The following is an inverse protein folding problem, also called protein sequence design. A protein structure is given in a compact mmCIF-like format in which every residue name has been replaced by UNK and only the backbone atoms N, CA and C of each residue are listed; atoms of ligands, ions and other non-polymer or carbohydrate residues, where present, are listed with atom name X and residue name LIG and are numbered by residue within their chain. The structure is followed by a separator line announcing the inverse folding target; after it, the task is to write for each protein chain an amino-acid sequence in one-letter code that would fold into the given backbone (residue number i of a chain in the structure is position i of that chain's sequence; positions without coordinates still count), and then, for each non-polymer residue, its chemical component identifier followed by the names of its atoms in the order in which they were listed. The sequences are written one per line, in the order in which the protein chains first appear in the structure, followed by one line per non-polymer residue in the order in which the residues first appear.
data_IF_024052007789
#
_entry.id   IF_024052007789
#
_cell.length_a   1.000
_cell.length_b   1.000
_cell.length_c   1.000
_cell.angle_alpha   90.00
_cell.angle_beta   90.00
_cell.angle_gamma   90.00
#
_symmetry.space_group_name_H-M   'P 1'
#
loop_
_entity.id
_entity.type
_entity.pdbx_description
1 polymer ?
#
# COMPACT_ATOMS: atom_id res chain seq x y z
N UNK A 1 6.59 -14.48 -34.77
CA UNK A 1 5.63 -15.60 -34.24
C UNK A 1 5.26 -14.70 -32.53
N UNK A 2 3.86 -14.04 -32.69
CA UNK A 2 3.65 -13.34 -31.24
C UNK A 2 3.21 -14.24 -30.14
N UNK A 3 3.39 -13.72 -28.98
CA UNK A 3 2.19 -14.41 -27.80
C UNK A 3 1.08 -14.11 -27.81
N UNK A 4 0.29 -15.06 -27.25
CA UNK A 4 -0.82 -14.48 -26.71
C UNK A 4 -1.29 -14.69 -25.76
N UNK A 5 -0.61 -14.90 -24.18
CA UNK A 5 -0.53 -15.21 -23.30
C UNK A 5 0.84 -14.28 -22.34
N UNK A 6 0.69 -14.32 -21.55
CA UNK A 6 1.20 -13.69 -20.52
C UNK A 6 0.80 -15.11 -18.99
N UNK A 7 1.93 -16.09 -18.72
CA UNK A 7 1.89 -16.59 -17.05
C UNK A 7 2.35 -15.81 -15.97
N UNK A 8 1.59 -15.48 -14.92
CA UNK A 8 2.14 -15.07 -14.14
C UNK A 8 2.55 -16.60 -12.87
N UNK A 9 3.99 -17.06 -13.17
CA UNK A 9 4.39 -17.67 -12.27
C UNK A 9 4.70 -17.74 -10.38
N UNK A 10 5.04 -16.79 -10.11
CA UNK A 10 5.46 -16.15 -8.62
C UNK A 10 5.55 -14.70 -8.74
N UNK A 11 5.19 -14.07 -7.49
CA UNK A 11 5.54 -12.70 -6.97
C UNK A 11 5.96 -13.19 -6.24
N UNK A 12 7.19 -11.93 -5.79
CA UNK A 12 8.07 -11.99 -4.35
C UNK A 12 7.39 -10.40 -4.28
N UNK A 13 7.32 -10.31 -2.88
CA UNK A 13 7.02 -8.98 -2.10
C UNK A 13 8.04 -8.38 -1.01
N UNK A 14 8.64 -7.71 -1.07
CA UNK A 14 9.42 -7.32 0.33
C UNK A 14 9.19 -5.87 0.87
N UNK A 15 8.75 -5.74 1.92
CA UNK A 15 8.00 -4.90 2.76
C UNK A 15 8.99 -4.29 3.47
N UNK A 16 10.06 -3.49 3.26
CA UNK A 16 11.05 -2.40 4.32
C UNK A 16 10.54 -1.38 5.10
N UNK A 17 10.21 -1.89 5.89
CA UNK A 17 10.22 -0.28 6.99
C UNK A 17 11.43 0.46 6.60
N UNK A 18 10.87 1.98 6.60
CA UNK A 18 11.92 3.33 6.46
C UNK A 18 11.77 3.79 8.12
N UNK A 19 10.76 3.39 9.05
CA UNK A 19 11.10 3.81 10.12
C UNK A 19 12.34 3.52 11.19
N UNK A 20 12.11 4.32 12.43
CA UNK A 20 13.30 3.10 13.76
C UNK A 20 12.35 1.99 14.08
N UNK A 21 13.43 1.01 14.13
CA UNK A 21 13.30 -0.42 15.01
C UNK A 21 12.67 0.01 16.34
N UNK A 22 11.77 -1.04 16.54
CA UNK A 22 11.07 -1.43 18.06
C UNK A 22 9.82 -0.50 18.02
N UNK A 23 9.58 0.18 16.97
CA UNK A 23 7.84 0.97 17.35
C UNK A 23 7.10 -0.34 16.77
N UNK A 24 6.26 0.09 18.09
CA UNK A 24 4.53 -0.63 17.96
C UNK A 24 3.65 -0.50 16.81
N UNK A 25 4.54 -1.28 15.48
CA UNK A 25 3.79 -0.82 14.43
C UNK A 25 3.44 -2.45 13.83
N UNK A 26 2.08 -2.24 13.23
CA UNK A 26 1.91 -3.35 12.36
C UNK A 26 1.75 -3.35 10.66
N UNK A 27 1.66 -4.10 9.90
CA UNK A 27 1.59 -4.15 8.41
C UNK A 27 0.41 -5.38 8.23
N UNK A 28 -0.87 -4.82 7.60
CA UNK A 28 -1.38 -5.55 6.92
C UNK A 28 -1.28 -5.55 5.31
N UNK A 29 -0.86 -7.17 4.47
CA UNK A 29 -0.41 -6.76 3.39
C UNK A 29 -1.59 -7.93 2.37
N UNK A 30 -1.67 -7.93 1.34
CA UNK A 30 -2.47 -9.04 0.63
C UNK A 30 -1.93 -8.54 -0.75
N UNK A 31 -1.60 -10.06 -1.53
CA UNK A 31 -1.34 -9.90 -2.87
C UNK A 31 -2.55 -10.70 -3.49
N UNK A 32 -2.85 -10.47 -4.25
CA UNK A 32 -4.29 -10.76 -4.83
C UNK A 32 -4.48 -10.21 -6.46
N UNK A 33 -5.42 -11.29 -7.33
CA UNK A 33 -5.90 -11.08 -8.31
C UNK A 33 -7.04 -9.92 -8.35
N UNK A 34 -6.93 -8.94 -9.07
CA UNK A 34 -8.07 -7.51 -8.51
C UNK A 34 -9.10 -7.96 -9.63
N UNK A 35 -8.92 -8.31 -10.57
CA UNK A 35 -10.16 -8.78 -11.71
C UNK A 35 -11.20 -9.67 -11.07
N UNK A 36 -10.68 -10.29 -9.78
CA UNK A 36 -11.95 -11.34 -9.06
C UNK A 36 -12.64 -10.01 -8.42
N UNK A 37 -13.30 -10.11 -8.63
CA UNK A 37 -14.07 -9.06 -7.78
C UNK A 37 -14.56 -9.68 -6.18
N UNK A 38 -14.92 -11.12 -5.85
CA UNK A 38 -15.00 -11.43 -4.48
C UNK A 38 -13.26 -11.29 -3.75
N UNK A 39 -13.60 -10.81 -2.87
CA UNK A 39 -11.87 -10.61 -1.80
C UNK A 39 -11.18 -11.65 -1.52
N UNK A 40 -12.05 -13.04 -1.46
CA UNK A 40 -11.49 -14.15 -0.97
C UNK A 40 -10.91 -14.47 -1.81
N UNK A 41 -11.79 -14.89 -3.00
CA UNK A 41 -11.57 -15.52 -4.31
C UNK A 41 -10.23 -14.91 -5.09
N UNK A 42 -9.94 -13.99 -5.06
CA UNK A 42 -8.90 -13.08 -5.38
C UNK A 42 -7.67 -13.07 -4.98
N UNK A 43 -7.51 -13.75 -3.34
CA UNK A 43 -6.31 -13.78 -2.55
C UNK A 43 -4.95 -14.96 -3.01
N UNK A 44 -4.03 -13.89 -3.17
CA UNK A 44 -2.97 -15.09 -3.29
C UNK A 44 -2.30 -15.50 -2.47
N UNK A 45 -1.70 -14.52 -1.24
CA UNK A 45 -1.61 -14.55 -0.24
C UNK A 45 -1.36 -13.47 0.47
N UNK A 46 -1.59 -13.58 2.14
CA UNK A 46 -2.14 -12.76 3.12
C UNK A 46 -1.28 -12.69 4.46
N UNK A 47 -0.38 -11.55 5.02
CA UNK A 47 0.45 -11.60 6.08
C UNK A 47 0.12 -11.06 6.86
N UNK A 48 -0.05 -10.94 7.89
CA UNK A 48 -0.06 -9.67 9.05
C UNK A 48 1.35 -9.83 10.22
N UNK A 49 1.49 -8.56 10.31
CA UNK A 49 3.10 -8.77 11.06
C UNK A 49 3.49 -7.35 11.50
N UNK A 50 4.33 -6.81 12.47
CA UNK A 50 5.22 -6.36 12.84
C UNK A 50 6.51 -6.31 11.86
N UNK A 51 6.75 -4.99 11.53
CA UNK A 51 8.29 -5.02 11.00
C UNK A 51 9.27 -4.62 11.77
N UNK A 52 9.05 -4.33 13.18
CA UNK A 52 9.91 -3.55 13.91
C UNK A 52 11.35 -4.21 13.83
N UNK A 53 11.78 -5.74 13.70
CA UNK A 53 12.71 -6.00 13.59
C UNK A 53 13.51 -5.95 12.03
N UNK A 54 12.59 -5.39 10.79
CA UNK A 54 12.92 -5.13 9.90
C UNK A 54 12.23 -5.39 8.68
N UNK A 55 13.03 -5.49 7.62
CA UNK A 55 12.22 -6.47 6.44
C UNK A 55 11.32 -7.32 6.62
N UNK A 56 10.57 -7.47 6.11
CA UNK A 56 9.76 -8.44 5.70
C UNK A 56 9.40 -9.27 3.97
N UNK A 57 9.52 -10.54 4.17
CA UNK A 57 9.15 -10.98 2.76
C UNK A 57 8.01 -12.18 2.67
N UNK A 58 7.47 -11.82 1.50
CA UNK A 58 6.33 -13.43 1.30
C UNK A 58 6.45 -13.66 -0.11
N UNK A 59 6.43 -14.90 -0.77
CA UNK A 59 5.91 -14.84 -1.80
C UNK A 59 4.65 -14.93 -2.01
N UNK A 60 4.03 -14.71 -3.03
CA UNK A 60 2.56 -15.57 -3.96
C UNK A 60 2.96 -16.10 -5.11
N UNK A 61 1.81 -17.21 -5.61
CA UNK A 61 1.86 -17.94 -6.73
C UNK A 61 0.70 -17.87 -7.02
N UNK A 62 0.47 -16.85 -7.99
CA UNK A 62 -1.25 -16.73 -8.68
C UNK A 62 -1.07 -18.15 -9.32
N UNK A 63 0.00 -18.47 -10.30
CA UNK A 63 -0.49 -19.64 -10.88
C UNK A 63 -1.37 -19.31 -12.12
N UNK A 64 -1.11 -18.56 -12.94
CA UNK A 64 -2.40 -17.43 -13.22
C UNK A 64 -1.65 -17.29 -14.90
N UNK A 65 -2.83 -17.52 -16.20
CA UNK A 65 -2.30 -17.76 -17.51
C UNK A 65 -2.98 -16.14 -18.33
N UNK A 66 -3.09 -15.12 -18.51
CA UNK A 66 -3.90 -14.25 -19.20
C UNK A 66 -3.61 -13.27 -20.39
N UNK A 67 -4.85 -13.93 -21.09
CA UNK A 67 -4.01 -13.04 -22.55
C UNK A 67 -3.99 -11.63 -22.38
N UNK A 68 -3.01 -11.30 -23.82
CA UNK A 68 -2.22 -10.48 -23.77
C UNK A 68 -2.82 -8.84 -24.56
N UNK A 69 -4.13 -9.60 -24.63
CA UNK A 69 -5.03 -8.03 -24.99
C UNK A 69 -6.20 -7.99 -23.85
N UNK A 70 -6.47 -8.69 -23.18
CA UNK A 70 -6.90 -8.75 -21.60
C UNK A 70 -7.21 -7.32 -21.35
N UNK A 71 -8.53 -6.28 -21.26
CA UNK A 71 -8.54 -4.85 -21.44
C UNK A 71 -8.17 -4.68 -19.51
N UNK A 72 -7.56 -5.54 -18.67
CA UNK A 72 -7.63 -5.18 -17.61
C UNK A 72 -5.81 -5.96 -17.04
N UNK A 73 -5.08 -6.67 -18.22
CA UNK A 73 -4.27 -6.53 -17.90
C UNK A 73 -3.51 -6.17 -16.80
N UNK A 74 -3.20 -4.95 -17.00
CA UNK A 74 -2.71 -4.20 -15.85
C UNK A 74 -3.07 -3.87 -14.40
N UNK A 75 -4.49 -4.16 -14.35
CA UNK A 75 -4.77 -4.39 -12.97
C UNK A 75 -4.90 -5.76 -12.33
N UNK A 76 -4.24 -6.86 -13.12
CA UNK A 76 -4.64 -8.07 -12.65
C UNK A 76 -3.62 -7.99 -11.50
N UNK A 77 -2.67 -8.05 -11.09
CA UNK A 77 -2.00 -7.97 -9.54
C UNK A 77 -1.49 -7.15 -9.17
N UNK A 78 -2.66 -6.91 -7.31
CA UNK A 78 -2.49 -5.90 -6.92
C UNK A 78 -1.84 -6.43 -5.58
N UNK A 79 -1.36 -5.44 -4.89
CA UNK A 79 -0.68 -5.57 -3.20
C UNK A 79 -1.44 -4.35 -2.54
N UNK A 80 -2.14 -4.92 -1.81
CA UNK A 80 -2.86 -4.20 -1.00
C UNK A 80 -2.31 -3.52 0.78
N UNK A 81 -2.20 -3.07 1.22
CA UNK A 81 -1.39 -2.31 2.17
C UNK A 81 -2.38 -1.63 3.66
N UNK A 82 -2.20 -2.34 4.48
CA UNK A 82 -2.76 -1.06 5.69
C UNK A 82 -1.88 -1.15 6.71
N UNK A 83 -1.75 0.22 7.28
CA UNK A 83 -0.67 0.15 7.96
C UNK A 83 -1.41 0.67 9.83
N UNK A 84 -0.71 0.36 10.32
CA UNK A 84 -1.17 0.78 11.77
C UNK A 84 0.10 1.64 12.76
N UNK A 85 -0.33 1.40 13.83
CA UNK A 85 0.04 2.36 14.71
C UNK A 85 1.99 3.74 14.08
N UNK A 86 1.25 3.54 12.89
CA UNK A 86 2.03 4.78 12.65
C UNK A 86 2.31 6.12 12.65
N UNK A 87 2.78 6.86 13.56
CA UNK A 87 2.27 8.39 13.99
C UNK A 87 3.17 9.26 13.59
N UNK A 88 3.61 9.28 12.21
CA UNK A 88 4.69 10.07 11.57
C UNK A 88 3.83 11.15 10.92
N UNK A 89 4.73 12.74 10.68
CA UNK A 89 4.43 13.70 9.84
C UNK A 89 3.87 13.24 8.78
N UNK A 90 2.63 14.39 8.44
CA UNK A 90 2.04 13.88 7.34
C UNK A 90 3.09 13.95 5.93
N UNK A 91 2.81 13.23 4.80
CA UNK A 91 3.91 12.99 3.67
C UNK A 91 4.98 12.26 4.31
N UNK A 92 5.29 11.63 5.44
CA UNK A 92 6.36 10.70 5.66
C UNK A 92 6.33 9.49 5.12
N UNK A 93 7.43 9.11 4.18
CA UNK A 93 7.77 7.78 3.86
C UNK A 93 8.11 6.77 4.76
N UNK A 94 7.21 5.81 5.22
CA UNK A 94 7.12 5.03 6.51
C UNK A 94 7.31 3.70 6.16
N UNK A 95 7.31 2.91 4.62
CA UNK A 95 7.56 1.72 4.23
C UNK A 95 8.07 2.08 2.39
N UNK A 96 8.74 0.79 2.24
CA UNK A 96 9.24 0.49 0.88
C UNK A 96 8.65 -0.45 0.17
N UNK A 97 8.05 -0.87 -0.68
CA UNK A 97 7.76 -2.25 -1.82
C UNK A 97 8.66 -2.04 -2.91
N UNK A 98 9.29 -4.02 -2.36
CA UNK A 98 10.17 -4.14 -3.78
C UNK A 98 9.57 -5.24 -3.89
N UNK A 99 9.14 -5.47 -5.24
CA UNK A 99 8.51 -6.56 -5.68
C UNK A 99 8.80 -7.18 -7.18
N UNK A 100 8.92 -8.39 -7.21
CA UNK A 100 9.17 -8.73 -8.53
C UNK A 100 8.46 -10.19 -8.98
N UNK A 101 8.11 -9.84 -10.12
CA UNK A 101 7.05 -10.53 -10.85
C UNK A 101 7.81 -11.63 -11.94
N UNK A 102 7.86 -12.97 -11.70
CA UNK A 102 7.89 -14.10 -12.18
C UNK A 102 7.24 -14.58 -13.01
N UNK A 103 7.60 -13.98 -14.70
CA UNK A 103 6.46 -14.65 -16.07
C UNK A 103 6.94 -15.27 -16.68
N UNK A 104 6.33 -15.92 -17.89
CA UNK A 104 6.69 -16.12 -18.74
C UNK A 104 5.61 -15.55 -19.85
N UNK A 105 5.88 -15.40 -21.05
CA UNK A 105 4.83 -15.11 -22.52
C UNK A 105 5.03 -16.79 -23.11
N UNK A 106 3.83 -17.13 -23.36
CA UNK A 106 3.24 -18.12 -24.35
C UNK A 106 2.25 -18.39 -24.89
N UNK A 107 2.10 -19.50 -25.94
CA UNK A 107 1.15 -19.33 -26.62
C UNK A 107 0.37 -20.48 -26.71
N UNK A 108 0.53 -21.27 -25.20
CA UNK A 108 -0.21 -22.61 -24.75
C UNK A 108 -1.14 -22.17 -22.90
N UNK A 109 -1.90 -22.66 -22.92
CA UNK A 109 -2.63 -22.39 -21.28
C UNK A 109 -1.91 -23.81 -20.71
N UNK A 110 -1.36 -24.18 -20.83
CA UNK A 110 -0.82 -25.31 -19.84
C UNK A 110 0.33 -25.54 -18.82
N UNK A 111 0.75 -23.66 -18.45
CA UNK A 111 1.84 -24.13 -17.63
C UNK A 111 0.93 -25.02 -15.58
N UNK A 112 1.57 -25.77 -15.01
CA UNK A 112 1.13 -26.26 -13.99
C UNK A 112 2.75 -25.64 -13.12
N UNK A 113 2.37 -24.81 -12.29
CA UNK A 113 3.38 -24.90 -11.27
C UNK A 113 3.30 -26.30 -10.26
N UNK A 114 4.52 -26.71 -9.73
CA UNK A 114 4.67 -27.63 -8.81
C UNK A 114 4.82 -27.28 -7.64
N UNK A 115 4.29 -26.45 -7.05
CA UNK A 115 4.29 -26.14 -6.24
C UNK A 115 3.14 -26.34 -5.33
N UNK A 116 2.94 -26.96 -4.57
CA UNK A 116 1.67 -27.08 -3.63
C UNK A 116 1.30 -26.31 -2.10
N UNK A 117 0.87 -25.53 -2.96
CA UNK A 117 -0.03 -24.27 -1.94
C UNK A 117 -1.29 -24.31 -1.69
N UNK A 118 -1.50 -24.64 -0.26
CA UNK A 118 -2.35 -25.07 0.39
C UNK A 118 -2.65 -23.41 0.70
N UNK A 119 -4.27 -23.13 0.18
CA UNK A 119 -4.94 -22.05 0.15
C UNK A 119 -5.29 -21.68 1.51
N UNK A 120 -5.47 -20.58 2.07
CA UNK A 120 -5.33 -20.15 3.32
C UNK A 120 -4.31 -20.09 3.97
N UNK A 121 -2.78 -19.93 3.41
CA UNK A 121 -1.74 -19.97 4.21
C UNK A 121 -0.77 -19.15 3.69
N UNK A 122 0.14 -18.25 3.79
CA UNK A 122 1.74 -17.63 3.35
C UNK A 122 2.13 -17.76 4.25
N UNK A 123 3.73 -18.17 3.89
CA UNK A 123 5.15 -18.08 4.62
C UNK A 123 5.56 -17.37 4.40
N UNK A 124 6.08 -16.24 5.35
CA UNK A 124 6.66 -15.08 5.26
C UNK A 124 8.20 -15.32 6.16
N UNK A 125 9.00 -14.75 5.31
CA UNK A 125 10.31 -14.47 6.14
C UNK A 125 10.26 -13.23 6.74
N UNK A 126 10.85 -13.36 8.01
CA UNK A 126 11.15 -12.07 8.62
C UNK A 126 12.91 -12.39 8.99
N UNK A 127 13.70 -11.19 8.84
CA UNK A 127 15.01 -10.48 9.38
C UNK A 127 14.70 -11.02 10.59
N UNK A 128 16.21 -11.04 11.81
CA UNK A 128 15.82 -11.30 12.99
C UNK A 128 16.42 -9.44 13.13
N UNK A 129 17.33 -9.49 12.91
CA UNK A 129 17.91 -7.28 13.02
C UNK A 129 17.44 -7.31 11.63
N UNK A 130 17.43 -5.77 11.10
CA UNK A 130 17.99 -5.31 9.86
C UNK A 130 19.25 -5.34 9.06
N UNK A 131 20.34 -5.60 9.44
CA UNK A 131 21.22 -6.09 9.05
C UNK A 131 21.89 -7.58 9.20
N UNK A 132 21.06 -8.15 9.60
CA UNK A 132 21.25 -9.72 9.58
C UNK A 132 20.24 -10.43 8.35
N UNK A 133 21.48 -10.82 8.04
CA UNK A 133 21.11 -12.28 6.84
C UNK A 133 20.20 -13.61 7.19
N UNK A 134 19.68 -13.44 8.35
CA UNK A 134 19.08 -14.54 9.16
C UNK A 134 17.69 -14.46 8.94
N UNK A 135 16.84 -15.29 8.44
CA UNK A 135 15.24 -15.06 7.87
C UNK A 135 15.13 -16.31 8.54
N UNK A 136 13.92 -15.66 9.68
CA UNK A 136 13.07 -16.56 10.36
C UNK A 136 12.04 -17.18 9.56
N UNK A 137 11.45 -18.26 9.11
CA UNK A 137 10.01 -18.43 8.40
C UNK A 137 8.83 -18.31 9.62
N UNK A 138 8.02 -17.66 9.14
CA UNK A 138 6.91 -17.74 10.07
C UNK A 138 5.52 -18.27 9.33
N UNK A 139 4.62 -19.04 8.69
CA UNK A 139 3.11 -19.28 8.80
C UNK A 139 2.58 -18.18 9.19
N UNK A 140 1.78 -17.90 8.11
CA UNK A 140 0.55 -17.03 8.60
C UNK A 140 -0.95 -17.61 8.09
N UNK A 141 -2.02 -18.27 8.84
CA UNK A 141 -3.11 -18.92 8.54
C UNK A 141 -3.66 -17.14 7.80
N UNK A 142 -4.94 -17.78 6.82
CA UNK A 142 -5.50 -16.55 6.68
C UNK A 142 -6.86 -15.93 7.79
N UNK A 143 -6.91 -17.17 7.85
CA UNK A 143 -8.24 -17.12 9.32
C UNK A 143 -7.74 -16.48 10.73
N UNK A 144 -6.74 -16.46 10.92
CA UNK A 144 -5.75 -15.70 11.79
C UNK A 144 -5.65 -13.92 11.60
N UNK A 145 -6.03 -13.68 10.36
CA UNK A 145 -5.70 -12.33 10.19
C UNK A 145 -7.22 -11.53 9.50
N UNK A 146 -7.26 -10.63 10.90
CA UNK A 146 -8.62 -9.58 10.72
C UNK A 146 -8.50 -9.32 9.41
N UNK A 147 -9.44 -10.19 7.99
CA UNK A 147 -9.53 -9.40 7.05
C UNK A 147 -10.24 -8.37 7.10
N UNK A 148 -10.62 -7.16 6.65
CA UNK A 148 -11.66 -6.09 6.98
C UNK A 148 -12.70 -6.57 6.47
N UNK A 149 -13.46 -5.86 7.09
CA UNK A 149 -14.68 -5.86 5.96
C UNK A 149 -15.25 -5.46 5.13
N UNK A 150 -14.42 -3.87 5.36
CA UNK A 150 -14.62 -3.00 4.16
C UNK A 150 -13.11 -2.37 3.82
N UNK A 151 -12.70 -3.04 2.33
CA UNK A 151 -11.25 -2.52 1.96
C UNK A 151 -11.75 -1.07 1.21
N UNK A 152 -12.10 0.08 1.84
CA UNK A 152 -12.25 1.54 1.11
C UNK A 152 -10.93 1.58 0.72
N UNK A 153 -10.09 1.94 -0.16
CA UNK A 153 -9.40 2.63 -1.37
C UNK A 153 -9.94 3.87 -1.72
N UNK A 154 -9.97 5.07 -0.44
CA UNK A 154 -10.38 5.80 -1.32
C UNK A 154 -8.40 6.17 -2.15
N UNK A 155 -8.35 5.79 -3.40
CA UNK A 155 -7.81 6.60 -4.54
C UNK A 155 -7.57 7.81 -4.05
N UNK A 156 -6.53 8.44 -3.68
CA UNK A 156 -6.12 9.35 -2.90
C UNK A 156 -6.04 10.13 -4.82
N UNK A 157 -7.41 10.82 -5.06
CA UNK A 157 -7.56 11.66 -6.01
C UNK A 157 -6.69 12.72 -5.98
N UNK A 158 -5.76 13.05 -6.25
CA UNK A 158 -4.93 14.09 -6.11
C UNK A 158 -5.85 14.95 -6.40
N UNK A 159 -6.73 15.87 -5.74
CA UNK A 159 -7.50 17.27 -5.53
C UNK A 159 -6.41 18.05 -5.59
N UNK A 160 -6.36 18.18 -7.11
CA UNK A 160 -5.92 20.02 -7.28
C UNK A 160 -7.01 20.68 -6.42
N UNK A 161 -7.34 20.99 -5.33
CA UNK A 161 -7.85 22.12 -4.68
C UNK A 161 -6.96 22.68 -3.60
N UNK A 162 -6.04 23.51 -3.70
CA UNK A 162 -5.19 24.21 -2.63
C UNK A 162 -6.11 25.26 -2.54
N UNK A 163 -6.99 24.76 -1.47
CA UNK A 163 -7.61 25.84 -0.17
C UNK A 163 -6.46 26.45 0.20
N UNK A 164 -6.28 27.67 -0.22
CA UNK A 164 -5.56 28.85 0.20
C UNK A 164 -5.91 29.43 1.15
N UNK A 165 -4.42 28.78 2.35
CA UNK A 165 -4.42 29.19 3.73
C UNK A 165 -3.14 29.79 3.52
N UNK A 166 -2.82 31.10 3.10
CA UNK A 166 -1.69 31.80 3.22
C UNK A 166 -2.19 32.70 4.24
N UNK A 167 -0.79 32.50 5.63
CA UNK A 167 -0.38 33.80 6.51
C UNK A 167 -1.16 33.39 7.46
N UNK A 168 -0.83 31.97 8.01
CA UNK A 168 -1.23 32.27 9.75
C UNK A 168 0.18 32.52 10.36
N UNK A 169 0.07 33.90 11.19
CA UNK A 169 0.98 34.53 11.80
C UNK A 169 1.38 33.96 13.35
N UNK A 170 2.18 33.99 13.40
CA UNK A 170 2.94 32.83 14.48
C UNK A 170 2.02 34.28 16.28
N UNK A 171 1.38 33.11 16.86
CA UNK A 171 0.77 34.28 17.66
C UNK A 171 1.42 33.96 19.10
N UNK A 172 2.00 32.90 19.52
CA UNK A 172 2.56 33.01 20.63
C UNK A 172 3.50 31.53 20.78
N UNK A 173 4.55 31.18 21.46
CA UNK A 173 4.92 29.89 21.80
C UNK A 173 5.53 30.21 23.36
N UNK A 174 4.81 28.83 24.10
CA UNK A 174 5.34 29.06 25.34
C UNK A 174 5.79 27.56 25.64
N UNK A 175 7.05 27.67 26.23
CA UNK A 175 7.39 26.46 27.01
C UNK A 175 7.37 26.52 28.16
N UNK A 176 6.82 25.36 28.79
CA UNK A 176 7.05 24.55 30.20
C UNK A 176 8.59 23.68 30.97
N UNK A 177 8.69 24.25 32.22
CA UNK A 177 9.68 23.47 32.80
C UNK A 177 10.17 22.07 32.47
N UNK A 178 8.95 21.26 31.65
CA UNK A 178 9.19 19.56 31.85
C UNK A 178 9.28 20.01 30.47
N UNK A 179 9.62 20.51 29.60
CA UNK A 179 10.22 20.89 28.27
C UNK A 179 8.98 20.61 27.01
N UNK A 180 7.73 20.86 27.45
CA UNK A 180 6.58 21.17 26.82
C UNK A 180 6.02 21.80 25.97
N UNK A 181 6.46 22.44 24.65
CA UNK A 181 6.25 23.47 23.95
C UNK A 181 4.90 23.70 22.84
N UNK A 182 4.14 24.51 23.46
CA UNK A 182 2.77 25.11 23.32
C UNK A 182 3.06 26.00 22.01
N UNK A 183 2.69 25.80 20.71
CA UNK A 183 2.91 26.91 19.70
C UNK A 183 1.32 27.50 18.94
N UNK A 184 0.66 28.91 18.95
CA UNK A 184 -0.49 29.13 18.95
C UNK A 184 -0.36 30.12 17.56
N UNK A 185 -1.31 30.33 16.71
CA UNK A 185 -1.15 30.64 15.47
C UNK A 185 -2.50 31.29 15.12
N UNK A 186 -2.19 32.63 14.65
CA UNK A 186 -3.89 33.13 13.72
C UNK A 186 -4.25 32.81 12.73
N UNK A 187 -5.31 32.70 12.78
CA UNK A 187 -6.25 32.20 11.35
C UNK A 187 -7.48 32.97 11.06
N UNK A 188 -6.93 33.29 10.11
CA UNK A 188 -7.85 34.82 8.66
C UNK A 188 -8.21 33.71 8.12
N UNK A 189 -9.86 33.39 8.19
CA UNK A 189 -10.26 33.15 7.04
C UNK A 189 -11.08 34.26 6.03
N UNK A 190 -10.41 34.48 4.47
CA UNK A 190 -11.31 35.08 3.63
C UNK A 190 -11.82 34.33 3.39
N UNK A 191 -13.73 34.96 3.57
CA UNK A 191 -14.67 34.39 2.87
C UNK A 191 -14.91 35.61 1.63
N UNK A 192 -14.88 34.94 0.39
CA UNK A 192 -15.08 35.56 -0.84
C UNK A 192 -16.43 35.90 -0.94
N UNK A 193 -17.02 36.59 -1.22
CA UNK A 193 -18.31 37.13 -1.63
C UNK A 193 -17.89 36.85 -3.29
N UNK A 194 -19.26 36.16 -3.77
CA UNK A 194 -19.81 36.12 -5.30
C UNK A 194 -20.18 37.49 -5.06
N UNK A 195 -19.55 38.83 -6.54
CA UNK A 195 -20.09 39.86 -7.49
C UNK A 195 -21.10 39.41 -8.22
N UNK A 196 -22.64 39.74 -8.54
CA UNK A 196 -23.23 40.59 -8.87
C UNK A 196 -22.62 41.83 -10.12
N UNK A 197 -22.18 41.71 -10.69
CA UNK A 197 -22.78 42.48 -12.22
C UNK A 197 -22.79 42.51 -13.16
N UNK A 198 -23.62 42.40 -14.22
CA UNK A 198 -23.78 43.61 -15.34
C UNK A 198 -22.73 44.39 -16.21
N UNK A 199 -22.74 44.10 -17.43
CA UNK A 199 -23.06 44.59 -18.74
C UNK A 199 -21.70 45.41 -19.66
N UNK A 200 -21.20 44.68 -20.80
CA UNK A 200 -20.73 45.40 -22.22
C UNK A 200 -19.97 47.00 -21.81
N UNK A 201 -19.21 47.37 -23.21
CA UNK A 201 -19.55 47.34 -24.33
C UNK A 201 -18.86 47.45 -25.92
N UNK A 202 -18.67 46.75 -27.01
CA UNK A 202 -17.90 47.94 -28.38
C UNK A 202 -17.34 47.33 -28.64
N UNK A 203 -16.98 47.00 -30.10
CA UNK A 203 -16.94 47.46 -31.70
C UNK A 203 -17.86 46.10 -32.29
#
# INVERSE_FOLDING_TARGET
KNFKYIHFALVQVTIKPLTRQGLNTSILAFLRVARHLNFDDSLIGAIETSPCNGPVYFDGYPDLSIFLTDKNILETLNINIKLHGYNMLPGSEIIAIIHHVHYKATNSICPKSLVNLSKGETTMMKCVTNDSNILIPQKNKWSDINIPEDWSIQSDTISHNEENIENTSLHSITQNEEGFVKIWFDKTIKTYSTPEDLSHPVL
#
